data_IF_163565030211
#
_entry.id   IF_163565030211
#
_cell.length_a   1.000
_cell.length_b   1.000
_cell.length_c   1.000
_cell.angle_alpha   90.00
_cell.angle_beta   90.00
_cell.angle_gamma   90.00
#
_symmetry.space_group_name_H-M   'P 1'
#
loop_
_entity.id
_entity.type
_entity.pdbx_description
1 polymer ?
#
# COMPACT_ATOMS: atom_id res chain seq x y z
N UNK A 1 -19.15 13.06 16.20
CA UNK A 1 -18.31 12.08 15.89
C UNK A 1 -17.24 12.47 15.44
N UNK A 2 -15.96 12.60 16.11
CA UNK A 2 -15.06 13.12 14.96
C UNK A 2 -14.45 12.37 14.06
N UNK A 3 -14.79 12.29 12.72
CA UNK A 3 -14.65 11.59 11.43
C UNK A 3 -12.94 11.51 11.62
N UNK A 4 -11.98 10.42 11.73
CA UNK A 4 -10.42 10.76 11.01
C UNK A 4 -10.32 11.35 9.95
N UNK A 5 -9.12 12.01 10.35
CA UNK A 5 -8.59 13.00 9.19
C UNK A 5 -7.18 12.95 8.59
N UNK A 6 -7.16 12.72 7.54
CA UNK A 6 -5.97 12.71 6.85
C UNK A 6 -5.22 14.38 6.40
N UNK A 7 -3.98 14.15 6.89
CA UNK A 7 -3.34 16.05 6.56
C UNK A 7 -1.95 15.38 6.12
N UNK A 8 -1.70 16.28 4.99
CA UNK A 8 -0.46 16.35 3.93
C UNK A 8 0.02 17.66 3.63
N UNK A 9 1.15 17.44 3.71
CA UNK A 9 1.72 18.86 2.39
C UNK A 9 1.34 18.94 1.06
N UNK A 10 0.84 19.72 -0.16
CA UNK A 10 0.64 19.61 -0.92
C UNK A 10 1.20 21.21 -1.86
N UNK A 11 2.10 21.32 -2.82
CA UNK A 11 2.55 22.79 -2.96
C UNK A 11 2.98 23.82 -2.25
N UNK A 12 3.34 23.36 -0.69
CA UNK A 12 3.70 23.99 0.08
C UNK A 12 2.81 24.82 0.95
N UNK A 13 1.78 23.96 0.87
CA UNK A 13 0.35 24.20 1.85
C UNK A 13 -0.35 23.24 2.35
N UNK A 14 -0.87 23.29 3.65
CA UNK A 14 -1.59 22.05 4.50
C UNK A 14 -2.49 21.84 4.22
N UNK A 15 -2.91 20.83 3.43
CA UNK A 15 -4.20 19.90 3.41
C UNK A 15 -4.99 19.07 4.33
N UNK A 16 -6.12 18.66 4.11
CA UNK A 16 -6.67 17.46 4.97
C UNK A 16 -7.97 17.29 4.07
N UNK A 17 -7.75 15.77 4.55
CA UNK A 17 -9.31 15.45 3.72
C UNK A 17 -9.85 14.40 4.79
N UNK A 18 -11.37 13.66 4.96
CA UNK A 18 -11.88 12.73 5.44
C UNK A 18 -10.92 11.49 5.08
N UNK A 19 -10.54 10.91 6.45
CA UNK A 19 -10.29 9.56 6.03
C UNK A 19 -11.14 8.34 5.72
N UNK A 20 -10.90 7.60 4.86
CA UNK A 20 -11.41 6.36 4.88
C UNK A 20 -10.76 5.25 4.67
N UNK A 21 -11.39 3.62 5.63
CA UNK A 21 -10.31 2.64 4.88
C UNK A 21 -11.22 1.55 5.67
N UNK A 22 -11.82 0.76 4.29
CA UNK A 22 -12.52 -0.16 4.51
C UNK A 22 -12.32 -1.17 5.52
N UNK A 23 -10.66 -1.42 5.90
CA UNK A 23 -9.54 -2.31 6.31
C UNK A 23 -10.01 -1.67 8.44
N UNK A 24 -10.68 -0.77 8.42
CA UNK A 24 -10.16 -0.17 9.95
C UNK A 24 -9.28 0.55 9.74
N UNK A 25 -8.09 0.74 9.35
CA UNK A 25 -6.91 1.11 9.39
C UNK A 25 -7.02 2.49 10.44
N UNK A 26 -6.32 3.15 10.76
CA UNK A 26 -6.24 4.28 11.53
C UNK A 26 -5.51 5.05 10.15
N UNK A 27 -5.50 6.41 9.95
CA UNK A 27 -4.90 7.37 9.23
C UNK A 27 -3.42 7.47 9.37
N UNK A 28 -2.50 7.44 8.18
CA UNK A 28 -1.33 7.27 8.43
C UNK A 28 -0.58 8.81 8.71
N UNK A 29 0.54 8.15 9.53
CA UNK A 29 0.94 9.66 10.01
C UNK A 29 2.05 10.41 9.24
N UNK A 30 2.46 9.69 7.99
CA UNK A 30 2.78 10.30 7.00
C UNK A 30 2.51 10.13 5.51
N UNK A 31 2.21 11.47 4.86
CA UNK A 31 1.56 11.75 3.17
C UNK A 31 3.01 11.94 2.67
N UNK A 32 2.91 11.56 1.13
CA UNK A 32 4.02 12.42 0.22
C UNK A 32 3.02 11.87 -1.06
N UNK A 33 2.70 12.87 -1.34
CA UNK A 33 1.71 13.37 -2.71
C UNK A 33 2.81 12.69 -4.01
N UNK A 34 2.23 11.77 -4.53
CA UNK A 34 2.99 10.76 -6.07
C UNK A 34 2.08 10.81 -6.91
N UNK A 35 2.57 10.78 -8.24
CA UNK A 35 1.88 11.08 -9.71
C UNK A 35 2.75 9.76 -10.60
N UNK A 36 2.43 9.82 -12.16
CA UNK A 36 2.89 9.37 -12.97
C UNK A 36 4.39 9.12 -12.72
N UNK A 37 5.15 9.93 -12.20
CA UNK A 37 6.46 9.90 -12.30
C UNK A 37 7.17 8.59 -11.18
N UNK A 38 6.13 8.53 -10.39
CA UNK A 38 6.99 7.57 -9.43
C UNK A 38 7.01 5.98 -9.38
N UNK A 39 8.79 5.71 -9.08
CA UNK A 39 9.22 4.58 -9.90
C UNK A 39 8.24 3.47 -8.51
N UNK A 40 7.80 2.66 -9.23
CA UNK A 40 7.67 1.46 -7.88
C UNK A 40 8.51 1.06 -6.92
N UNK A 41 9.60 0.70 -7.08
CA UNK A 41 10.55 0.45 -6.27
C UNK A 41 10.81 1.66 -4.68
N UNK A 42 10.60 2.68 -5.23
CA UNK A 42 10.53 3.45 -4.71
C UNK A 42 9.30 4.22 -3.62
N UNK A 43 8.20 4.00 -4.21
CA UNK A 43 6.78 3.81 -3.66
C UNK A 43 6.72 2.73 -2.75
N UNK A 44 7.37 1.10 -3.31
CA UNK A 44 7.41 -0.05 -2.42
C UNK A 44 7.91 0.17 -1.30
N UNK A 45 9.14 1.07 -1.37
CA UNK A 45 10.01 1.00 -0.12
C UNK A 45 9.21 2.16 1.06
N UNK A 46 8.41 2.99 0.29
CA UNK A 46 8.09 4.65 1.08
C UNK A 46 7.17 3.97 1.82
N UNK A 47 6.11 3.06 1.54
CA UNK A 47 4.96 2.02 1.50
C UNK A 47 5.83 1.00 2.75
N UNK A 48 7.05 0.50 2.72
CA UNK A 48 7.30 0.20 4.01
C UNK A 48 7.70 0.62 4.89
N UNK A 49 8.04 1.46 4.93
CA UNK A 49 8.49 2.45 5.92
C UNK A 49 6.98 2.83 6.84
N UNK A 50 5.98 3.16 6.33
CA UNK A 50 4.79 3.63 6.51
C UNK A 50 4.49 4.70 5.74
N UNK A 51 4.94 5.23 5.23
CA UNK A 51 4.57 6.43 4.55
C UNK A 51 3.43 6.47 3.34
N UNK A 52 2.27 6.88 3.19
CA UNK A 52 1.30 6.82 2.93
C UNK A 52 1.87 7.33 1.48
N UNK A 53 1.24 7.32 0.13
CA UNK A 53 1.53 7.65 -1.24
C UNK A 53 0.30 8.34 -1.65
N UNK A 54 0.04 9.81 -2.08
CA UNK A 54 -1.18 10.30 -1.93
C UNK A 54 -1.11 10.24 -3.57
N UNK A 55 -2.09 9.56 -4.08
CA UNK A 55 -1.68 9.54 -6.02
C UNK A 55 -2.63 10.49 -6.38
N UNK A 56 -1.99 11.57 -7.42
CA UNK A 56 -2.11 12.44 -8.08
C UNK A 56 -2.60 12.20 -9.56
N UNK A 57 -1.79 11.68 -10.12
CA UNK A 57 -1.88 10.49 -11.37
C UNK A 57 -2.84 10.45 -11.78
N UNK A 58 -2.69 9.93 -12.96
CA UNK A 58 -3.48 8.94 -13.82
C UNK A 58 -4.28 7.45 -12.93
N UNK A 59 -5.81 7.24 -12.86
CA UNK A 59 -6.18 5.99 -11.98
C UNK A 59 -5.50 4.66 -13.12
N UNK A 60 -5.42 4.61 -13.88
CA UNK A 60 -5.07 3.69 -15.13
C UNK A 60 -3.16 2.88 -13.94
N UNK A 61 -2.56 4.18 -14.20
CA UNK A 61 -1.20 4.44 -13.80
C UNK A 61 -0.85 4.08 -12.52
N UNK A 62 -1.75 4.53 -10.87
CA UNK A 62 -2.03 4.40 -10.22
C UNK A 62 -2.19 2.82 -9.77
N UNK A 63 -3.12 2.05 -11.14
CA UNK A 63 -3.40 0.50 -10.62
C UNK A 63 -2.22 -0.36 -11.05
N UNK A 64 -1.46 0.26 -11.86
CA UNK A 64 -0.56 -0.64 -12.35
C UNK A 64 1.01 -0.63 -11.35
N UNK A 65 0.86 0.97 -10.97
CA UNK A 65 2.02 1.25 -9.53
C UNK A 65 1.34 0.11 -8.38
N UNK A 66 0.11 -0.06 -7.88
CA UNK A 66 -0.25 -1.22 -7.10
C UNK A 66 -0.17 -2.92 -7.74
N UNK A 67 -0.17 -3.19 -8.41
CA UNK A 67 -0.11 -4.20 -9.24
C UNK A 67 1.69 -4.43 -9.38
N UNK A 68 2.68 -3.44 -9.14
CA UNK A 68 3.94 -3.35 -9.52
C UNK A 68 4.52 -3.22 -8.20
N UNK A 69 3.93 -2.92 -6.86
CA UNK A 69 3.84 -3.07 -5.64
C UNK A 69 4.04 -4.54 -5.17
N UNK A 70 2.69 -4.73 -5.63
CA UNK A 70 2.10 -6.59 -5.58
C UNK A 70 2.96 -7.35 -5.38
N UNK A 71 3.66 -7.16 -6.82
CA UNK A 71 4.71 -8.22 -6.92
C UNK A 71 5.67 -8.33 -6.62
N UNK A 72 6.49 -6.55 -5.97
CA UNK A 72 7.53 -6.71 -4.57
C UNK A 72 7.47 -7.26 -3.47
N UNK A 73 6.03 -7.39 -3.33
CA UNK A 73 5.78 -7.81 -1.93
C UNK A 73 5.97 -9.37 -1.42
N UNK A 74 5.93 -10.08 -2.97
CA UNK A 74 6.29 -11.75 -2.92
C UNK A 74 7.38 -11.77 -2.31
N UNK A 75 7.89 -13.10 -1.27
CA UNK A 75 9.13 -13.06 -0.80
C UNK A 75 9.50 -14.01 -2.14
N UNK A 76 10.76 -13.60 -2.44
CA UNK A 76 11.51 -14.02 -3.48
C UNK A 76 11.92 -15.78 -3.00
N UNK A 77 12.01 -16.77 -3.46
CA UNK A 77 11.94 -17.98 -3.04
C UNK A 77 13.06 -17.86 -2.32
N UNK A 78 13.49 -18.44 -0.85
CA UNK A 78 15.02 -18.89 -0.68
C UNK A 78 15.55 -19.83 -1.69
N UNK A 79 16.89 -19.61 -2.10
CA UNK A 79 18.11 -20.52 -2.80
C UNK A 79 17.58 -21.60 -2.94
N UNK A 80 17.72 -22.65 -3.12
CA UNK A 80 17.65 -24.40 -2.80
C UNK A 80 18.45 -24.74 -2.17
N UNK A 81 18.09 -25.10 -0.60
CA UNK A 81 18.87 -25.61 0.33
C UNK A 81 20.68 -26.20 0.17
N UNK A 82 21.38 -25.86 0.53
CA UNK A 82 22.18 -26.79 -0.37
C UNK A 82 22.40 -28.35 0.46
N UNK A 83 22.70 -29.07 -0.60
CA UNK A 83 23.16 -30.41 -0.52
C UNK A 83 23.60 -30.77 0.80
N UNK A 84 22.81 -31.16 1.81
CA UNK A 84 23.10 -31.70 3.14
C UNK A 84 22.60 -30.97 3.96
N UNK A 85 21.57 -29.95 4.12
CA UNK A 85 21.05 -29.39 4.73
C UNK A 85 20.23 -29.61 5.66
N UNK A 86 19.83 -29.81 7.25
CA UNK A 86 18.81 -30.54 8.00
C UNK A 86 17.12 -29.82 7.40
N UNK A 87 16.59 -30.67 6.85
CA UNK A 87 15.42 -30.65 6.54
C UNK A 87 14.24 -29.69 7.58
N UNK A 88 14.28 -28.51 8.00
CA UNK A 88 13.70 -28.26 9.46
C UNK A 88 11.99 -28.40 9.15
N UNK A 89 11.03 -29.38 9.54
CA UNK A 89 10.04 -29.14 9.15
C UNK A 89 9.37 -28.11 10.21
N UNK A 90 8.57 -27.03 9.99
CA UNK A 90 7.87 -26.73 9.87
C UNK A 90 6.59 -26.85 10.46
N UNK A 91 6.29 -26.73 11.88
CA UNK A 91 4.86 -27.12 12.09
C UNK A 91 3.99 -26.50 11.63
N UNK A 92 2.80 -27.30 11.05
CA UNK A 92 1.46 -26.52 10.25
C UNK A 92 1.00 -25.40 11.14
N UNK A 93 0.76 -25.12 12.62
CA UNK A 93 0.02 -24.03 13.39
C UNK A 93 1.00 -23.07 12.81
N UNK A 94 2.89 -23.17 12.62
CA UNK A 94 3.80 -22.10 12.55
C UNK A 94 3.56 -21.55 11.33
N UNK A 95 3.68 -22.31 10.30
CA UNK A 95 3.37 -22.38 8.55
C UNK A 95 2.12 -21.32 8.57
N UNK A 96 0.60 -21.69 9.04
CA UNK A 96 -0.26 -20.60 9.65
C UNK A 96 -0.27 -19.38 9.93
N UNK A 97 0.54 -19.32 11.10
CA UNK A 97 1.25 -17.69 11.44
C UNK A 97 2.08 -17.28 10.50
N UNK A 98 2.86 -17.74 9.79
CA UNK A 98 4.07 -17.18 9.17
C UNK A 98 3.04 -16.44 7.89
N UNK A 99 2.06 -17.16 7.32
CA UNK A 99 1.34 -17.12 5.97
C UNK A 99 0.13 -15.72 6.66
N UNK A 100 -0.57 -16.05 7.86
CA UNK A 100 -1.27 -14.34 7.94
C UNK A 100 -0.23 -13.41 8.20
N UNK A 101 0.51 -13.63 8.90
CA UNK A 101 1.79 -12.61 8.88
C UNK A 101 2.10 -11.72 7.94
N UNK A 102 2.24 -12.37 7.16
CA UNK A 102 2.69 -12.04 5.49
C UNK A 102 1.35 -11.56 5.06
N UNK A 103 0.59 -11.66 4.93
CA UNK A 103 -0.64 -11.14 4.30
C UNK A 103 -0.93 -10.14 4.96
N UNK A 104 -1.17 -10.06 6.43
CA UNK A 104 -1.48 -8.91 7.05
C UNK A 104 -0.30 -7.78 6.62
N UNK A 105 1.10 -8.03 6.66
CA UNK A 105 1.79 -7.45 6.07
C UNK A 105 1.98 -6.71 4.50
N UNK A 106 1.44 -7.63 3.69
CA UNK A 106 1.31 -7.24 2.37
C UNK A 106 0.19 -6.36 2.34
N UNK A 107 -1.25 -6.80 3.12
CA UNK A 107 -1.86 -5.33 3.07
C UNK A 107 -1.80 -4.25 3.37
N UNK A 108 -1.44 -4.05 4.58
CA UNK A 108 -0.79 -3.34 5.19
C UNK A 108 -0.38 -2.13 4.09
N UNK A 109 1.12 -3.12 3.57
CA UNK A 109 1.75 -2.30 2.64
C UNK A 109 1.47 -1.36 1.39
N UNK A 110 0.04 -2.48 0.59
CA UNK A 110 -0.36 -1.75 -0.50
C UNK A 110 -1.56 -1.48 -0.22
N UNK A 111 -2.11 -1.00 1.01
CA UNK A 111 -3.03 -0.03 1.57
C UNK A 111 -2.46 1.20 1.65
N UNK A 112 -0.86 1.58 1.79
CA UNK A 112 -0.19 2.56 1.56
C UNK A 112 -0.43 3.59 0.30
N UNK A 113 -0.98 2.83 -0.93
CA UNK A 113 -1.52 3.65 -1.80
C UNK A 113 -2.46 4.11 -1.47
N UNK A 114 -2.62 5.86 -1.80
CA UNK A 114 -3.95 6.43 -1.66
C UNK A 114 -4.80 6.83 -2.60
N UNK A 115 -6.49 7.54 -3.26
CA UNK A 115 -6.45 7.85 -4.06
C UNK A 115 -7.63 8.80 -3.39
N UNK A 116 -7.80 10.00 -3.99
CA UNK A 116 -9.14 10.83 -3.61
C UNK A 116 -9.89 9.77 -3.86
N UNK A 117 -11.10 9.40 -2.93
CA UNK A 117 -12.74 9.91 -3.27
C UNK A 117 -13.52 11.29 -2.96
N UNK A 118 -14.54 11.42 -3.86
CA UNK A 118 -15.64 12.48 -3.74
C UNK A 118 -16.63 12.00 -2.97
N UNK A 119 -17.58 13.46 -2.58
CA UNK A 119 -18.51 12.88 -2.07
C UNK A 119 -20.16 12.52 -2.96
N UNK A 120 -19.23 12.72 -3.91
CA UNK A 120 -20.54 12.45 -5.28
C UNK A 120 -19.79 10.76 -5.97
N UNK A 121 -19.40 10.40 -4.95
CA UNK A 121 -18.97 9.12 -5.08
C UNK A 121 -17.92 8.83 -6.49
N UNK A 122 -17.82 10.07 -6.88
CA UNK A 122 -16.56 10.05 -8.21
C UNK A 122 -14.81 9.61 -7.65
N UNK A 123 -13.88 8.96 -8.34
CA UNK A 123 -12.99 9.27 -8.16
C UNK A 123 -12.43 10.22 -9.17
N UNK A 124 -11.65 11.82 -8.42
CA UNK A 124 -11.29 12.61 -9.63
C UNK A 124 -9.67 12.63 -10.06
N UNK A 125 -9.56 11.54 -10.59
CA UNK A 125 -8.07 10.96 -11.53
C UNK A 125 -9.11 10.41 -12.75
N UNK A 126 -7.99 11.28 -13.70
CA UNK A 126 -8.14 10.67 -15.13
C UNK A 126 -8.18 9.82 -15.64
N UNK A 127 -9.17 8.76 -16.46
CA UNK A 127 -9.50 7.04 -17.01
C UNK A 127 -9.78 6.97 -15.57
N UNK A 128 -10.57 7.74 -14.74
CA UNK A 128 -11.23 6.47 -13.11
C UNK A 128 -12.48 5.94 -13.79
N UNK A 129 -12.59 4.51 -13.54
CA UNK A 129 -14.59 4.64 -13.49
C UNK A 129 -15.12 5.04 -12.86
N UNK A 130 -16.57 4.89 -13.19
CA UNK A 130 -17.49 5.15 -12.34
C UNK A 130 -17.66 3.90 -11.18
N UNK A 131 -18.21 4.21 -9.83
CA UNK A 131 -18.10 3.54 -8.83
C UNK A 131 -19.47 3.30 -8.39
#
# INVERSE_FOLDING_TARGET
MNDPQLSWVEQDEQRSARWHSESGMPPPGRVQVADDTMNADTAYRLACEGTALLWRGDFQNARMLLQAMARRAVPKPKKAPRKGAPVVEVAPAQAFHLHRQYQSQRARTLGMLLIPFGDDFAIPLRRAPDV
#
